data_IF_724572954863
#
_entry.id   IF_724572954863
#
_cell.length_a   1.000
_cell.length_b   1.000
_cell.length_c   1.000
_cell.angle_alpha   90.00
_cell.angle_beta   90.00
_cell.angle_gamma   90.00
#
_symmetry.space_group_name_H-M   'P 1'
#
loop_
_entity.id
_entity.type
_entity.pdbx_description
1 polymer ?
#
# COMPACT_ATOMS: atom_id res chain seq x y z
N UNK A 1 18.99 16.54 -19.29
CA UNK A 1 18.39 17.49 -17.94
C UNK A 1 17.92 16.67 -16.81
N UNK A 2 19.46 16.74 -15.57
CA UNK A 2 18.62 15.84 -14.47
C UNK A 2 17.57 16.30 -13.75
N UNK A 3 17.07 15.59 -13.36
CA UNK A 3 15.41 15.65 -13.04
C UNK A 3 15.96 15.94 -11.83
N UNK A 4 15.10 16.93 -10.92
CA UNK A 4 15.55 17.55 -9.77
C UNK A 4 15.06 16.31 -8.60
N UNK A 5 15.99 16.43 -6.96
CA UNK A 5 15.11 15.87 -6.38
C UNK A 5 14.10 15.81 -5.78
N UNK A 6 13.50 14.95 -5.28
CA UNK A 6 12.34 15.21 -4.97
C UNK A 6 11.56 14.20 -3.61
N UNK A 7 11.40 15.01 -2.47
CA UNK A 7 11.07 14.03 -1.31
C UNK A 7 9.62 12.96 -2.05
N UNK A 8 9.27 12.48 -0.67
CA UNK A 8 8.48 11.45 -1.03
C UNK A 8 7.17 12.40 -0.78
N UNK A 9 6.81 12.82 0.04
CA UNK A 9 5.39 13.47 0.15
C UNK A 9 5.14 14.51 -1.44
N UNK A 10 6.09 15.24 -2.29
CA UNK A 10 5.51 15.95 -2.98
C UNK A 10 5.33 14.83 -4.13
N UNK A 11 6.16 13.95 -4.18
CA UNK A 11 5.57 12.68 -5.15
C UNK A 11 4.38 11.91 -4.99
N UNK A 12 4.03 12.03 -3.71
CA UNK A 12 2.75 11.47 -3.01
C UNK A 12 1.58 12.56 -3.90
N UNK A 13 1.84 13.57 -3.40
CA UNK A 13 0.68 15.11 -4.27
C UNK A 13 0.61 14.73 -5.62
N UNK A 14 1.63 14.60 -6.14
CA UNK A 14 1.86 14.83 -7.54
C UNK A 14 0.98 13.55 -8.53
N UNK A 15 1.40 12.50 -7.67
CA UNK A 15 0.41 11.37 -8.02
C UNK A 15 -1.32 11.27 -7.59
N UNK A 16 -1.48 11.52 -6.49
CA UNK A 16 -2.78 11.87 -5.71
C UNK A 16 -3.80 12.71 -6.82
N UNK A 17 -3.20 13.86 -6.96
CA UNK A 17 -3.80 14.71 -7.91
C UNK A 17 -3.77 14.09 -9.35
N UNK A 18 -3.34 13.11 -10.16
CA UNK A 18 -3.36 12.27 -11.09
C UNK A 18 -4.55 11.17 -11.11
N UNK A 19 -4.76 10.67 -10.02
CA UNK A 19 -5.88 9.57 -9.98
C UNK A 19 -7.00 10.42 -10.34
N UNK A 20 -7.64 9.15 -11.11
CA UNK A 20 -9.07 9.38 -11.79
C UNK A 20 -10.04 8.27 -11.28
N UNK A 21 -9.56 6.83 -10.64
CA UNK A 21 -10.37 6.25 -10.42
C UNK A 21 -11.74 6.73 -9.39
N UNK A 22 -13.02 6.00 -9.97
CA UNK A 22 -14.03 5.78 -9.26
C UNK A 22 -14.63 4.71 -8.97
N UNK A 23 -14.16 4.27 -7.75
CA UNK A 23 -14.66 2.91 -7.67
C UNK A 23 -15.94 2.42 -7.77
N UNK A 24 -16.84 3.58 -7.58
CA UNK A 24 -18.00 2.62 -7.99
C UNK A 24 -18.52 2.43 -9.86
N UNK A 25 -17.64 2.73 -10.48
CA UNK A 25 -17.94 2.26 -12.00
C UNK A 25 -16.68 1.81 -12.11
N UNK A 26 -15.62 1.25 -11.28
CA UNK A 26 -14.39 0.37 -11.35
C UNK A 26 -13.75 0.86 -12.56
N UNK A 27 -13.25 2.28 -12.83
CA UNK A 27 -13.32 3.02 -13.99
C UNK A 27 -11.91 4.09 -13.57
N UNK A 28 -11.28 4.22 -14.55
CA UNK A 28 -9.74 5.24 -13.87
C UNK A 28 -8.55 4.89 -13.28
N UNK A 29 -7.38 5.61 -13.31
CA UNK A 29 -6.34 5.64 -13.14
C UNK A 29 -5.86 5.52 -11.63
N UNK A 30 -5.55 4.39 -10.63
CA UNK A 30 -4.83 4.08 -9.73
C UNK A 30 -3.20 4.75 -9.69
N UNK A 31 -3.01 4.10 -8.56
CA UNK A 31 -1.35 4.16 -8.43
C UNK A 31 -1.14 2.68 -8.32
N UNK A 32 0.26 2.38 -9.02
CA UNK A 32 0.44 0.95 -8.72
C UNK A 32 1.63 0.76 -7.86
N UNK A 33 2.26 -0.29 -7.49
CA UNK A 33 3.69 -0.60 -6.88
C UNK A 33 4.08 -2.04 -8.26
N UNK A 34 5.39 -1.85 -8.56
CA UNK A 34 5.37 -2.82 -9.36
C UNK A 34 6.90 -3.86 -8.80
N UNK A 35 6.33 -5.18 -8.60
CA UNK A 35 7.39 -5.97 -8.27
C UNK A 35 7.52 -7.12 -9.23
N UNK A 36 8.97 -7.39 -9.43
CA UNK A 36 9.95 -8.33 -10.29
C UNK A 36 10.06 -9.73 -9.45
N UNK A 37 9.66 -11.12 -10.17
CA UNK A 37 9.95 -11.98 -9.35
C UNK A 37 11.01 -12.65 -10.43
N UNK A 38 11.28 -13.60 -9.93
CA UNK A 38 11.35 -14.80 -10.73
C UNK A 38 10.73 -15.60 -11.61
N UNK A 39 10.14 -15.93 -12.73
CA UNK A 39 8.88 -16.77 -13.62
C UNK A 39 9.15 -17.66 -13.20
N UNK A 40 9.66 -18.95 -12.30
CA UNK A 40 9.75 -20.27 -11.38
C UNK A 40 8.81 -19.96 -10.47
N UNK A 41 8.77 -18.77 -10.15
CA UNK A 41 8.51 -18.20 -8.57
C UNK A 41 6.47 -17.97 -8.50
N UNK A 42 6.26 -17.81 -9.77
CA UNK A 42 5.20 -16.72 -10.44
C UNK A 42 3.65 -17.45 -8.82
N UNK A 43 3.70 -19.08 -9.47
CA UNK A 43 2.81 -19.84 -9.05
C UNK A 43 2.58 -19.35 -7.48
N UNK A 44 3.81 -19.46 -6.80
CA UNK A 44 4.24 -19.52 -5.56
C UNK A 44 3.66 -18.21 -4.47
N UNK A 45 4.07 -17.27 -5.33
CA UNK A 45 4.22 -15.84 -5.53
C UNK A 45 2.48 -15.55 -5.28
N UNK A 46 1.87 -16.07 -6.05
CA UNK A 46 -0.04 -15.75 -6.17
C UNK A 46 -0.58 -16.70 -5.10
N UNK A 47 0.34 -18.02 -4.79
CA UNK A 47 -0.41 -18.65 -3.47
C UNK A 47 -0.51 -17.95 -2.51
N UNK A 48 0.80 -16.88 -2.13
CA UNK A 48 1.21 -15.87 -1.22
C UNK A 48 0.00 -14.98 -0.62
N UNK A 49 0.11 -14.60 -2.12
CA UNK A 49 -0.96 -13.29 -2.01
C UNK A 49 -2.19 -13.56 -1.86
N UNK A 50 -2.89 -14.76 -2.59
CA UNK A 50 -4.31 -15.05 -2.40
C UNK A 50 -4.43 -15.52 -0.51
N UNK A 51 -3.28 -15.95 0.07
CA UNK A 51 -3.51 -16.05 1.38
C UNK A 51 -3.18 -14.52 1.83
N UNK A 52 -2.37 -13.89 1.86
CA UNK A 52 -2.15 -12.23 2.44
C UNK A 52 -3.43 -11.41 2.04
N UNK A 53 -4.15 -11.97 0.98
CA UNK A 53 -5.37 -10.83 1.03
C UNK A 53 -6.44 -11.69 1.85
N UNK A 54 -6.54 -12.88 1.87
CA UNK A 54 -7.65 -13.46 3.11
C UNK A 54 -7.28 -13.18 4.26
N UNK A 55 -6.17 -12.94 4.56
CA UNK A 55 -5.71 -12.30 5.62
C UNK A 55 -5.90 -10.53 6.10
N UNK A 56 -6.34 -10.24 5.43
CA UNK A 56 -6.62 -8.49 5.39
C UNK A 56 -5.08 -8.39 5.49
N UNK A 57 -3.85 -8.40 4.89
CA UNK A 57 -2.55 -7.95 4.64
C UNK A 57 -2.20 -7.15 3.81
N UNK A 58 -3.42 -7.47 2.46
CA UNK A 58 -3.13 -6.71 1.38
C UNK A 58 -4.58 -5.34 1.41
N UNK A 59 -4.35 -3.92 0.39
CA UNK A 59 -5.26 -3.24 0.19
C UNK A 59 -6.21 -3.33 -0.80
N UNK A 60 -6.01 -4.47 -1.77
CA UNK A 60 -7.02 -4.72 -2.75
C UNK A 60 -6.72 -6.47 -3.47
N UNK A 61 -7.59 -6.59 -3.77
CA UNK A 61 -7.65 -8.05 -4.82
C UNK A 61 -7.08 -7.56 -5.92
N UNK A 62 -6.88 -6.17 -6.73
CA UNK A 62 -6.78 -5.98 -8.14
C UNK A 62 -5.01 -6.30 -8.40
N UNK A 63 -4.77 -6.89 -9.01
CA UNK A 63 -3.68 -7.73 -10.00
C UNK A 63 -3.34 -7.62 -11.06
N UNK A 64 -2.13 -6.99 -11.59
CA UNK A 64 -1.88 -7.51 -13.23
C UNK A 64 -0.40 -7.82 -12.90
N UNK A 65 0.00 -9.23 -13.44
CA UNK A 65 1.07 -10.11 -14.21
C UNK A 65 1.35 -9.76 -15.34
N UNK A 66 2.44 -9.39 -15.57
CA UNK A 66 3.02 -9.55 -17.21
C UNK A 66 4.37 -10.18 -17.24
N UNK A 67 4.52 -11.18 -17.85
CA UNK A 67 5.26 -12.19 -18.76
C UNK A 67 6.93 -11.23 -18.78
N UNK A 68 7.60 -12.61 -19.09
CA UNK A 68 9.05 -12.01 -20.14
C UNK A 68 8.46 -10.95 -21.17
N UNK A 69 9.40 -9.87 -21.71
CA UNK A 69 8.85 -9.15 -22.72
C UNK A 69 7.86 -8.14 -23.13
N UNK A 70 6.77 -8.86 -21.90
CA UNK A 70 5.38 -7.91 -21.44
C UNK A 70 6.29 -6.93 -21.08
N UNK A 71 4.77 -5.50 -21.50
CA UNK A 71 4.82 -4.29 -20.88
C UNK A 71 3.64 -3.67 -20.04
N UNK A 72 4.24 -3.13 -19.01
CA UNK A 72 3.09 -2.44 -18.03
C UNK A 72 3.54 -0.81 -17.98
N UNK A 73 2.27 -0.35 -18.18
CA UNK A 73 2.59 1.34 -18.09
C UNK A 73 4.31 1.88 -18.74
N UNK A 74 4.48 1.38 -19.63
CA UNK A 74 5.68 1.56 -20.53
C UNK A 74 7.34 1.10 -19.80
N UNK A 75 7.19 -0.11 -19.08
CA UNK A 75 7.96 -0.86 -18.33
C UNK A 75 7.91 -2.10 -19.38
N UNK A 76 9.08 -2.60 -19.80
CA UNK A 76 9.65 -3.77 -20.53
C UNK A 76 9.76 -4.58 -19.07
N UNK A 77 8.92 -5.88 -18.91
CA UNK A 77 9.42 -6.85 -18.40
C UNK A 77 10.71 -7.54 -18.75
N UNK A 78 11.74 -7.37 -18.18
CA UNK A 78 13.14 -8.62 -18.44
C UNK A 78 12.72 -9.75 -18.42
N UNK A 79 13.86 -10.55 -19.57
CA UNK A 79 13.94 -11.68 -19.73
C UNK A 79 13.86 -12.75 -18.31
N UNK A 80 12.93 -13.74 -18.50
CA UNK A 80 13.41 -14.51 -16.66
C UNK A 80 12.25 -14.00 -15.68
N UNK A 81 11.94 -12.76 -16.31
CA UNK A 81 10.87 -12.81 -14.81
C UNK A 81 9.80 -12.43 -15.32
N UNK A 82 8.90 -12.25 -13.85
CA UNK A 82 7.60 -11.55 -14.07
C UNK A 82 7.49 -10.46 -13.54
N UNK A 83 6.83 -9.29 -13.76
CA UNK A 83 6.00 -8.41 -13.37
C UNK A 83 5.11 -8.46 -12.51
N UNK A 84 4.72 -7.89 -11.08
CA UNK A 84 3.53 -8.59 -10.57
C UNK A 84 3.21 -6.64 -10.10
N UNK A 85 2.10 -6.23 -10.46
CA UNK A 85 1.30 -5.10 -9.99
C UNK A 85 0.42 -4.96 -8.78
N UNK A 86 0.87 -4.08 -7.85
CA UNK A 86 -0.13 -4.32 -7.09
C UNK A 86 -0.75 -2.39 -6.45
N UNK A 87 -1.98 -2.43 -6.23
CA UNK A 87 -1.91 -1.03 -5.58
C UNK A 87 -1.65 -0.16 -4.57
N UNK A 88 -1.01 0.87 -4.74
CA UNK A 88 -0.40 1.37 -3.71
C UNK A 88 -1.50 1.99 -2.69
N UNK A 89 -1.31 2.14 -1.28
CA UNK A 89 -2.31 2.66 -0.40
C UNK A 89 -2.02 4.18 -0.39
N UNK A 90 -1.68 5.09 -0.99
CA UNK A 90 -1.65 6.44 -1.36
C UNK A 90 -2.87 6.23 -2.14
N UNK A 91 -3.35 5.22 -3.11
CA UNK A 91 -4.55 5.61 -3.72
C UNK A 91 -5.81 6.10 -3.02
N UNK A 92 -5.75 5.63 -1.67
CA UNK A 92 -6.87 5.86 -0.67
C UNK A 92 -6.50 7.81 -0.82
N UNK A 93 -5.51 8.02 -0.16
CA UNK A 93 -5.33 9.48 0.05
C UNK A 93 -6.15 10.36 -1.51
N UNK A 94 -5.88 9.94 -2.53
CA UNK A 94 -6.30 10.50 -3.91
C UNK A 94 -7.54 10.42 -3.87
N UNK A 95 -8.63 9.08 -2.90
CA UNK A 95 -9.84 8.88 -3.07
C UNK A 95 -10.82 10.14 -1.87
N UNK A 96 -9.93 9.77 -1.16
CA UNK A 96 -9.98 10.64 0.40
C UNK A 96 -10.30 12.59 -0.72
N UNK A 97 -8.92 12.81 -0.78
CA UNK A 97 -9.39 14.28 -1.84
C UNK A 97 -10.51 14.20 -2.92
N UNK A 98 -10.74 13.78 -3.77
CA UNK A 98 -12.00 13.11 -4.41
C UNK A 98 -13.29 13.53 -3.67
N UNK A 99 -13.22 13.25 -2.57
CA UNK A 99 -14.38 12.91 -1.65
C UNK A 99 -14.71 14.41 -0.44
N UNK A 100 -13.45 15.66 -0.69
CA UNK A 100 -13.41 16.45 -0.34
C UNK A 100 -12.45 16.29 1.07
N UNK A 101 -11.94 15.31 1.60
CA UNK A 101 -11.05 15.05 2.46
C UNK A 101 -9.49 14.98 2.47
N UNK A 102 -9.03 16.15 2.01
CA UNK A 102 -7.56 16.64 2.46
C UNK A 102 -6.84 15.51 3.85
N UNK A 103 -5.71 14.68 2.83
CA UNK A 103 -5.41 13.38 3.99
C UNK A 103 -3.48 13.95 3.47
N UNK A 104 -3.19 13.89 4.87
CA UNK A 104 -1.74 14.47 5.10
C UNK A 104 -0.54 13.31 5.48
N UNK A 105 -0.16 12.45 4.67
CA UNK A 105 0.34 11.22 4.87
C UNK A 105 1.53 11.79 5.77
N UNK A 106 1.84 11.08 6.89
CA UNK A 106 2.73 11.15 8.26
C UNK A 106 4.07 10.46 7.70
N UNK A 107 3.93 9.26 7.38
CA UNK A 107 4.94 8.41 7.00
C UNK A 107 4.51 6.89 6.70
N UNK A 108 5.78 5.85 6.59
CA UNK A 108 5.63 4.85 6.60
C UNK A 108 6.70 3.67 7.63
N UNK A 109 6.36 2.86 8.34
CA UNK A 109 7.06 1.89 9.05
C UNK A 109 6.41 0.28 9.50
N UNK A 110 7.16 0.23 10.45
CA UNK A 110 6.63 -1.17 10.64
C UNK A 110 5.43 -1.04 12.05
N UNK A 111 4.93 -1.89 11.93
CA UNK A 111 3.46 -1.98 13.12
C UNK A 111 3.68 -3.63 13.07
N UNK A 112 3.31 -3.25 15.01
CA UNK A 112 3.82 -4.84 15.34
C UNK A 112 2.20 -4.96 15.66
N UNK A 113 1.86 -6.43 15.23
CA UNK A 113 0.71 -7.29 15.66
C UNK A 113 0.85 -7.95 16.86
N UNK A 114 -0.14 -8.32 17.47
CA UNK A 114 -0.30 -9.43 18.00
C UNK A 114 -2.35 -9.72 18.18
N UNK A 115 -1.94 -11.02 18.01
CA UNK A 115 -3.27 -11.85 18.39
C UNK A 115 -4.31 -10.25 16.90
N UNK A 116 -3.78 -11.17 15.67
CA UNK A 116 -4.31 -10.40 14.74
C UNK A 116 -4.94 -9.02 14.98
N UNK A 117 -4.25 -8.15 15.94
CA UNK A 117 -4.58 -6.68 15.93
C UNK A 117 -3.06 -5.61 16.18
N UNK A 118 -3.42 -4.52 14.89
CA UNK A 118 -2.17 -3.66 15.62
C UNK A 118 -2.08 -3.32 16.95
N UNK A 119 -0.61 -2.80 17.25
CA UNK A 119 -0.48 -2.88 18.76
C UNK A 119 -0.31 -1.25 18.31
N UNK A 120 1.36 -1.32 17.64
CA UNK A 120 1.66 0.17 17.74
C UNK A 120 2.97 0.06 16.39
N UNK A 121 3.42 1.48 15.82
CA UNK A 121 4.43 1.62 15.01
C UNK A 121 5.45 1.44 16.06
N UNK A 122 6.31 0.51 15.71
CA UNK A 122 8.12 0.16 16.04
C UNK A 122 8.88 1.25 16.18
N UNK A 123 8.91 1.91 14.23
CA UNK A 123 9.75 2.11 13.47
C UNK A 123 9.24 2.99 12.44
N UNK A 124 9.78 4.01 12.24
CA UNK A 124 9.02 4.98 11.27
C UNK A 124 10.00 5.91 10.03
N UNK A 125 10.04 6.18 9.13
CA UNK A 125 10.27 7.19 8.17
C UNK A 125 8.95 7.96 8.16
N UNK A 126 9.50 9.59 8.28
CA UNK A 126 8.40 10.48 7.44
C UNK A 126 8.78 10.77 6.36
N UNK A 127 7.34 10.55 5.69
CA UNK A 127 7.65 11.04 4.15
C UNK A 127 8.04 12.24 3.69
N UNK A 128 7.86 13.29 4.28
CA UNK A 128 8.69 14.91 4.11
C UNK A 128 10.39 14.96 4.69
N UNK A 129 10.79 13.90 5.01
CA UNK A 129 12.23 13.89 5.32
C UNK A 129 12.97 13.08 4.90
N UNK A 130 12.30 12.26 3.40
CA UNK A 130 12.77 11.15 2.49
C UNK A 130 12.82 11.48 1.17
N UNK A 131 13.41 10.52 0.46
CA UNK A 131 13.44 10.65 -1.34
C UNK A 131 13.31 9.60 -1.66
N UNK A 132 13.58 8.11 -0.22
CA UNK A 132 12.68 6.93 -0.62
C UNK A 132 11.50 6.46 -0.32
N UNK A 133 11.08 5.53 -0.42
CA UNK A 133 9.76 4.92 -0.17
C UNK A 133 10.05 4.12 1.22
N UNK A 134 9.99 4.69 2.62
CA UNK A 134 10.06 4.00 3.56
C UNK A 134 9.89 2.31 3.35
N UNK A 135 8.99 2.03 2.92
CA UNK A 135 8.23 0.83 3.29
C UNK A 135 9.08 -0.06 1.85
N UNK A 136 9.87 0.79 0.91
CA UNK A 136 10.87 -0.47 0.16
C UNK A 136 12.54 -0.47 1.09
N UNK A 137 12.97 0.42 1.57
CA UNK A 137 13.86 0.45 2.80
C UNK A 137 13.84 -0.49 3.31
N UNK A 138 12.53 -0.33 4.14
CA UNK A 138 11.94 -1.48 5.63
C UNK A 138 12.06 -2.71 4.76
N UNK A 139 11.72 -3.34 3.78
CA UNK A 139 11.77 -4.81 3.33
C UNK A 139 12.89 -5.00 3.28
N UNK A 140 14.02 -3.95 2.81
CA UNK A 140 15.37 -3.84 2.36
C UNK A 140 16.21 -4.98 3.66
N UNK A 141 15.52 -4.21 4.64
CA UNK A 141 16.13 -4.58 6.14
C UNK A 141 15.68 -5.72 6.81
N UNK A 142 14.62 -6.67 5.63
CA UNK A 142 14.21 -7.78 6.16
C UNK A 142 13.48 -7.45 7.61
N UNK A 143 13.29 -6.54 8.47
CA UNK A 143 12.69 -6.26 9.30
C UNK A 143 11.15 -6.41 9.51
N UNK A 144 10.19 -7.65 8.69
CA UNK A 144 8.79 -7.68 8.76
C UNK A 144 8.91 -9.41 8.87
N UNK A 145 7.63 -10.02 9.50
CA UNK A 145 8.03 -10.94 10.10
C UNK A 145 5.84 -11.35 9.84
N UNK A 146 5.40 -11.20 8.38
CA UNK A 146 4.29 -11.12 7.62
C UNK A 146 3.40 -12.42 7.36
N UNK A 147 4.80 -13.66 7.45
CA UNK A 147 4.41 -14.65 7.15
C UNK A 147 4.20 -15.71 8.62
N UNK A 148 4.80 -14.77 9.90
CA UNK A 148 4.17 -15.36 10.90
C UNK A 148 2.57 -14.36 11.65
N UNK A 149 2.71 -13.17 11.26
CA UNK A 149 1.37 -12.62 11.05
C UNK A 149 0.04 -13.48 10.79
N UNK A 150 0.60 -13.79 9.69
CA UNK A 150 -0.57 -14.87 8.45
C UNK A 150 -0.87 -16.10 8.92
N UNK A 151 0.15 -16.69 9.67
CA UNK A 151 0.23 -17.91 10.39
C UNK A 151 -1.02 -17.88 11.89
N UNK A 152 0.32 -17.03 12.33
CA UNK A 152 -0.22 -17.62 14.21
C UNK A 152 -0.76 -15.78 14.01
N UNK A 153 -1.04 -14.74 13.61
CA UNK A 153 -1.42 -13.63 14.44
C UNK A 153 -0.83 -12.82 14.76
N UNK A 154 0.77 -12.94 15.09
CA UNK A 154 1.47 -12.43 16.04
C UNK A 154 3.26 -12.02 14.70
N UNK A 155 3.35 -10.79 14.81
CA UNK A 155 4.73 -10.46 14.11
C UNK A 155 4.41 -9.16 13.55
N UNK A 156 5.29 -8.79 12.76
CA UNK A 156 5.73 -7.11 12.09
C UNK A 156 5.20 -7.09 10.73
N UNK A 157 4.24 -6.18 10.62
CA UNK A 157 3.80 -5.45 8.98
C UNK A 157 4.19 -4.80 9.02
N UNK A 158 4.33 -4.24 7.31
CA UNK A 158 4.59 -2.53 6.88
C UNK A 158 2.83 -1.88 7.05
N UNK A 159 2.84 -0.91 7.49
CA UNK A 159 1.96 0.35 7.17
C UNK A 159 2.48 1.44 6.93
N UNK A 160 1.33 2.76 6.55
CA UNK A 160 1.48 3.60 6.53
C UNK A 160 0.62 4.77 7.45
N UNK A 161 0.34 5.73 8.06
CA UNK A 161 0.15 6.92 8.48
C UNK A 161 -0.21 8.09 7.71
N UNK A 162 -1.51 8.48 7.57
CA UNK A 162 -2.14 9.59 7.52
C UNK A 162 -2.37 10.74 8.52
N UNK A 163 -2.97 11.74 8.23
CA UNK A 163 -4.04 12.80 8.98
C UNK A 163 -4.78 13.42 8.30
N UNK A 164 -6.00 13.45 8.52
CA UNK A 164 -7.11 14.33 8.01
C UNK A 164 -7.48 15.26 9.28
N UNK A 165 -7.93 16.60 8.50
CA UNK A 165 -8.70 17.24 9.94
C UNK A 165 -9.75 16.72 10.57
N UNK A 166 -9.86 17.03 11.64
CA UNK A 166 -11.08 16.82 12.65
C UNK A 166 -12.56 16.55 12.22
N UNK A 167 -12.56 17.38 11.28
CA UNK A 167 -13.84 18.00 10.92
C UNK A 167 -14.49 17.04 9.79
N UNK A 168 -13.67 16.70 9.45
CA UNK A 168 -13.76 15.55 8.39
C UNK A 168 -13.80 14.31 8.88
N UNK A 169 -14.49 13.86 10.25
CA UNK A 169 -14.16 12.43 10.80
C UNK A 169 -15.77 11.83 10.25
N UNK A 170 -17.05 12.25 10.30
CA UNK A 170 -17.98 11.97 9.93
C UNK A 170 -18.01 11.56 8.68
N UNK A 171 -17.55 12.27 7.67
CA UNK A 171 -17.44 12.07 6.08
C UNK A 171 -16.13 11.22 6.05
N UNK A 172 -15.25 11.17 6.51
CA UNK A 172 -14.27 9.98 6.90
C UNK A 172 -14.76 8.36 6.80
N UNK A 173 -15.53 8.16 8.13
CA UNK A 173 -15.98 6.99 8.60
C UNK A 173 -16.94 6.38 6.98
N UNK A 174 -17.98 7.53 6.57
CA UNK A 174 -18.89 7.41 5.52
C UNK A 174 -17.72 6.93 4.67
N UNK A 175 -17.21 7.69 3.82
CA UNK A 175 -16.17 7.35 2.73
C UNK A 175 -15.43 5.70 3.02
N UNK A 176 -14.65 5.65 4.21
CA UNK A 176 -14.01 4.26 4.65
C UNK A 176 -14.90 2.94 4.39
N UNK A 177 -16.78 2.97 4.79
CA UNK A 177 -17.43 2.39 4.34
C UNK A 177 -17.76 2.03 3.35
N UNK A 178 -17.64 3.24 2.68
CA UNK A 178 -18.56 2.83 1.55
C UNK A 178 -16.90 2.04 0.52
N UNK A 179 -15.94 2.27 0.89
CA UNK A 179 -14.66 2.03 -0.02
C UNK A 179 -14.54 0.59 0.64
N UNK A 180 -14.85 0.10 1.55
CA UNK A 180 -14.61 -1.31 2.25
C UNK A 180 -15.94 -1.99 1.83
N UNK A 181 -17.03 -1.49 1.38
CA UNK A 181 -18.19 -2.07 0.65
C UNK A 181 -17.93 -2.81 -0.81
N UNK A 182 -16.80 -2.17 -1.48
CA UNK A 182 -16.59 -2.44 -2.91
C UNK A 182 -15.13 -2.98 -2.51
N UNK A 183 -14.24 -3.49 -1.77
CA UNK A 183 -13.52 -4.15 -2.08
C UNK A 183 -11.94 -3.91 -1.55
N UNK A 184 -11.75 -2.54 -1.21
CA UNK A 184 -10.73 -1.62 -0.96
C UNK A 184 -10.54 -1.67 0.80
N UNK A 185 -9.73 -2.87 0.99
CA UNK A 185 -8.71 -3.34 2.48
C UNK A 185 -8.30 -2.67 2.69
N UNK A 186 -7.88 -3.34 4.10
CA UNK A 186 -6.79 -2.86 5.10
C UNK A 186 -6.30 -2.06 5.58
N UNK A 187 -7.26 -1.33 6.21
CA UNK A 187 -7.53 -0.31 7.25
C UNK A 187 -7.07 -0.63 8.64
N UNK A 188 -6.32 -0.18 9.15
CA UNK A 188 -5.28 -1.01 9.98
C UNK A 188 -6.60 -0.41 11.71
N UNK A 189 -6.62 1.07 11.63
CA UNK A 189 -7.31 1.79 13.16
C UNK A 189 -7.86 2.77 12.33
N UNK A 190 -8.58 3.96 12.76
CA UNK A 190 -9.25 5.33 12.97
C UNK A 190 -8.83 5.71 13.96
N UNK A 191 -7.99 7.26 14.19
CA UNK A 191 -7.45 7.29 15.86
C UNK A 191 -9.04 8.20 15.87
N UNK A 192 -8.99 8.92 17.26
CA UNK A 192 -9.95 9.58 17.59
C UNK A 192 -9.31 11.04 17.71
N UNK A 193 -10.10 11.95 17.61
CA UNK A 193 -9.54 13.62 17.15
C UNK A 193 -8.53 13.70 18.72
N UNK A 194 -7.44 14.71 18.08
CA UNK A 194 -6.44 15.26 18.97
C UNK A 194 -5.92 13.51 19.68
N UNK A 195 -5.75 12.28 19.10
CA UNK A 195 -5.41 11.06 19.76
C UNK A 195 -4.52 10.84 19.15
N UNK A 196 -3.05 10.65 19.41
CA UNK A 196 -2.05 9.33 19.09
C UNK A 196 -2.42 8.36 18.88
N UNK A 197 -2.34 7.45 17.06
CA UNK A 197 -2.65 6.62 16.49
C UNK A 197 -1.41 5.78 16.74
N UNK A 198 -1.73 4.33 17.24
CA UNK A 198 -0.60 2.97 17.44
C UNK A 198 1.04 4.05 17.70
N UNK A 199 0.53 4.86 18.47
CA UNK A 199 1.86 5.37 19.12
C UNK A 199 2.40 6.42 18.51
N UNK A 200 1.95 6.94 17.39
CA UNK A 200 2.82 8.03 16.66
C UNK A 200 1.58 9.18 16.98
N UNK A 201 2.46 10.20 16.96
CA UNK A 201 1.96 11.50 17.53
C UNK A 201 0.80 11.96 16.01
N UNK A 202 -0.65 12.35 16.37
CA UNK A 202 -1.20 13.45 15.00
C UNK A 202 -0.79 14.75 15.26
N UNK A 203 -1.33 15.95 14.15
CA UNK A 203 -1.49 17.26 14.38
C UNK A 203 -2.53 17.41 15.70
N UNK A 204 -2.26 18.38 16.17
CA UNK A 204 -3.64 19.23 16.84
C UNK A 204 -4.70 19.48 16.04
N UNK A 205 -6.09 19.24 15.75
CA UNK A 205 -6.99 19.33 15.06
C UNK A 205 -7.21 18.59 14.18
N UNK A 206 -6.49 17.35 14.55
CA UNK A 206 -6.22 15.80 13.48
C UNK A 206 -6.71 14.93 13.88
N UNK A 207 -6.81 13.92 12.94
CA UNK A 207 -7.10 12.26 13.24
C UNK A 207 -6.39 11.68 12.48
N UNK A 208 -5.95 10.54 13.34
CA UNK A 208 -4.96 9.62 12.60
C UNK A 208 -5.71 8.43 12.04
N UNK A 209 -5.37 7.61 10.31
CA UNK A 209 -5.32 6.45 9.51
C UNK A 209 -4.62 5.82 9.68
N UNK A 210 -4.49 4.84 9.88
CA UNK A 210 -3.23 3.76 9.99
C UNK A 210 -4.05 2.61 8.62
N UNK A 211 -2.77 2.11 7.66
CA UNK A 211 -3.42 1.24 6.61
C UNK A 211 -1.87 0.39 6.58
N UNK A 212 -2.42 -1.17 6.26
CA UNK A 212 -1.53 -1.97 5.92
C UNK A 212 -1.12 -0.83 4.68
N UNK A 213 0.46 -1.98 4.41
CA UNK A 213 1.52 -1.17 2.62
C UNK A 213 1.10 -2.35 1.80
N UNK A 214 0.72 -1.75 0.84
CA UNK A 214 0.37 -2.06 -0.84
C UNK A 214 1.52 -3.31 -1.24
N UNK A 215 2.69 -3.19 -0.13
CA UNK A 215 3.77 -3.84 -0.85
C UNK A 215 3.69 -5.41 0.37
N UNK A 216 3.04 -5.50 1.31
CA UNK A 216 3.45 -6.59 2.44
C UNK A 216 3.42 -7.83 1.75
N UNK A 217 2.57 -8.19 0.70
CA UNK A 217 2.30 -9.53 0.20
C UNK A 217 3.10 -10.05 -0.70
N UNK A 218 4.45 -8.66 -1.58
CA UNK A 218 5.28 -9.47 -2.48
C UNK A 218 7.06 -9.40 -1.05
N UNK A 219 6.85 -8.76 0.44
CA UNK A 219 7.55 -8.54 1.53
C UNK A 219 7.38 -10.10 1.93
N UNK A 220 6.07 -10.45 2.63
CA UNK A 220 5.81 -11.93 2.15
C UNK A 220 6.14 -13.44 1.40
N UNK A 221 6.17 -13.23 0.04
CA UNK A 221 6.64 -13.61 -1.02
C UNK A 221 8.14 -13.77 -0.70
N UNK A 222 8.72 -12.16 -0.17
CA UNK A 222 10.38 -12.33 0.08
C UNK A 222 10.83 -13.05 1.24
N UNK A 223 10.00 -13.23 2.07
CA UNK A 223 10.30 -13.66 3.55
C UNK A 223 10.20 -15.39 3.34
N UNK A 224 9.45 -15.46 2.74
CA UNK A 224 9.21 -17.34 2.27
C UNK A 224 10.79 -17.69 1.17
N UNK A 225 11.88 -17.08 1.22
CA UNK A 225 13.42 -17.20 0.56
C UNK A 225 13.20 -16.89 -0.97
N UNK A 226 12.31 -16.30 -1.76
CA UNK A 226 11.86 -15.68 -3.06
C UNK A 226 12.33 -14.40 -3.30
N UNK A 227 13.63 -14.27 -3.94
CA UNK A 227 13.99 -12.71 -4.65
C UNK A 227 13.04 -12.16 -5.14
N UNK A 228 12.75 -10.90 -4.34
CA UNK A 228 11.66 -9.92 -4.80
C UNK A 228 12.19 -8.82 -5.60
N UNK A 229 11.99 -8.09 -6.32
CA UNK A 229 12.44 -6.60 -6.37
C UNK A 229 11.27 -5.31 -6.52
N UNK A 230 10.69 -4.63 -5.85
CA UNK A 230 10.15 -4.08 -5.68
C UNK A 230 10.24 -2.42 -5.79
N UNK A 231 9.48 -2.15 -6.28
CA UNK A 231 9.60 -0.44 -6.63
C UNK A 231 8.09 0.30 -6.95
N UNK A 232 8.24 0.91 -5.33
CA UNK A 232 6.67 1.29 -4.86
C UNK A 232 6.71 2.77 -5.32
N UNK A 233 5.22 3.15 -5.54
CA UNK A 233 5.19 4.31 -6.29
C UNK A 233 5.53 4.66 -7.65
N UNK A 234 5.16 3.71 -8.43
CA UNK A 234 5.89 3.60 -9.90
C UNK A 234 5.42 4.30 -10.63
N UNK A 235 3.99 4.82 -10.84
CA UNK A 235 3.21 5.28 -11.81
C UNK A 235 1.55 4.95 -11.44
N UNK A 236 0.90 5.06 -12.63
CA UNK A 236 -0.53 5.66 -12.75
C UNK A 236 -0.88 4.49 -13.54
N UNK A 237 -1.94 3.26 -14.02
CA UNK A 237 -2.23 2.77 -14.38
C UNK A 237 -3.70 2.83 -14.76
N UNK A 238 -4.41 2.09 -15.53
CA UNK A 238 -5.93 2.28 -15.39
C UNK A 238 -6.39 1.35 -14.94
N UNK A 239 -6.83 0.39 -13.86
CA UNK A 239 -7.46 -0.16 -13.18
C UNK A 239 -8.14 -1.53 -13.53
N UNK A 240 -8.62 -1.18 -15.12
CA UNK A 240 -9.38 -2.32 -16.13
C UNK A 240 -8.02 -3.17 -16.83
N UNK A 241 -7.37 -2.10 -16.38
CA UNK A 241 -5.67 -3.48 -16.88
C UNK A 241 -5.16 -4.52 -15.69
N UNK A 242 -6.19 -4.34 -14.82
CA UNK A 242 -6.09 -5.01 -13.53
C UNK A 242 -6.59 -6.26 -13.28
N UNK A 243 -6.61 -7.61 -13.43
CA UNK A 243 -7.72 -8.51 -12.89
C UNK A 243 -7.79 -8.91 -11.49
N UNK A 244 -8.86 -9.77 -11.18
CA UNK A 244 -9.32 -10.43 -10.30
C UNK A 244 -8.14 -11.32 -9.71
N UNK A 245 -7.31 -11.70 -8.11
CA UNK A 245 -6.59 -12.27 -7.73
C UNK A 245 -6.60 -13.35 -7.79
N UNK A 246 -8.54 -14.11 -8.19
CA UNK A 246 -9.00 -15.35 -8.05
C UNK A 246 -9.08 -15.60 -9.53
N UNK A 247 -8.57 -14.37 -10.28
CA UNK A 247 -8.23 -15.08 -11.76
C UNK A 247 -7.39 -15.86 -12.22
N UNK A 248 -6.16 -15.53 -11.46
CA UNK A 248 -5.03 -16.43 -11.40
C UNK A 248 -4.84 -17.44 -10.66
#
# INVERSE_FOLDING_TARGET
MHAPLKFTNHRIEEYALKVTYRPEDDTGKIIYNLSLIESRDLEFALSIMKEAHKRGITISDRLLVAGPGGQVAGYTVPDGRHAVCTMCSITLDALLLQRGIPASPIGGGIVEVDGRVAQRFTSMILYRDTTLDPLEVLISQEATSILDVMRHGKGNILANIRECHMEAEQLLGTVLDELSAIGFSGILDVGAPNVPLLGVPVSPQYIGVAMVGGTNAMAAVREAGKPVVTRALKGLIDIREMDYLDDY
#
